data_IF_612145031447
#
_entry.id   IF_612145031447
#
_cell.length_a   1.000
_cell.length_b   1.000
_cell.length_c   1.000
_cell.angle_alpha   90.00
_cell.angle_beta   90.00
_cell.angle_gamma   90.00
#
_symmetry.space_group_name_H-M   'P 1'
#
loop_
_entity.id
_entity.type
_entity.pdbx_description
1 polymer ?
#
# COMPACT_ATOMS: atom_id res chain seq x y z
N UNK A 1 2.64 -5.60 -8.83
CA UNK A 1 3.96 -4.66 -9.07
C UNK A 1 3.53 -3.06 -9.10
N UNK A 2 4.62 -2.92 -8.65
CA UNK A 2 5.06 -1.48 -8.28
C UNK A 2 4.33 -0.13 -9.44
N UNK A 3 4.00 -0.29 -10.69
CA UNK A 3 3.87 -0.04 -11.10
C UNK A 3 1.90 0.32 -11.44
N UNK A 4 1.18 -0.51 -10.63
CA UNK A 4 -0.15 -0.22 -10.51
C UNK A 4 -0.55 0.52 -9.41
N UNK A 5 0.47 0.40 -8.16
CA UNK A 5 0.62 1.75 -6.72
C UNK A 5 1.21 3.01 -7.31
N UNK A 6 2.02 3.25 -8.34
CA UNK A 6 2.31 4.72 -9.18
C UNK A 6 0.70 5.15 -9.99
N UNK A 7 0.43 3.96 -10.41
CA UNK A 7 -0.83 4.10 -11.42
C UNK A 7 -2.19 4.64 -10.64
N UNK A 8 -2.06 3.67 -10.05
CA UNK A 8 -3.19 4.33 -8.90
C UNK A 8 -3.11 4.98 -8.24
N UNK A 9 -2.07 6.03 -7.93
CA UNK A 9 -2.14 7.14 -6.95
C UNK A 9 -1.72 8.17 -7.89
N UNK A 10 -1.25 8.06 -9.21
CA UNK A 10 -1.50 9.44 -9.79
C UNK A 10 -2.53 9.42 -10.74
N UNK A 11 -3.51 8.33 -11.16
CA UNK A 11 -4.85 8.52 -11.31
C UNK A 11 -5.73 9.07 -9.75
N UNK A 12 -5.34 8.87 -8.88
CA UNK A 12 -5.96 9.70 -8.02
C UNK A 12 -5.47 10.84 -7.48
N UNK A 13 -4.69 11.24 -7.82
CA UNK A 13 -3.83 12.70 -7.78
C UNK A 13 -4.85 13.75 -9.10
N UNK A 14 -4.70 13.18 -9.97
CA UNK A 14 -5.78 13.39 -11.06
C UNK A 14 -6.83 14.16 -10.53
N UNK A 15 -7.73 12.80 -10.46
CA UNK A 15 -9.36 12.98 -9.87
C UNK A 15 -9.59 13.98 -8.63
N UNK A 16 -8.67 13.97 -7.92
CA UNK A 16 -8.31 15.42 -6.77
C UNK A 16 -8.12 16.13 -7.26
N UNK A 17 -7.68 16.82 -8.27
CA UNK A 17 -7.17 17.67 -9.10
C UNK A 17 -8.66 18.29 -9.84
N UNK A 18 -9.44 17.22 -10.68
CA UNK A 18 -10.66 17.86 -11.06
C UNK A 18 -11.85 17.93 -10.31
N UNK A 19 -11.63 17.16 -8.92
CA UNK A 19 -12.45 17.45 -8.10
C UNK A 19 -12.43 18.66 -7.45
N UNK A 20 -11.43 19.20 -7.12
CA UNK A 20 -11.36 20.38 -6.74
C UNK A 20 -11.53 21.83 -7.25
N UNK A 21 -11.38 21.57 -8.95
CA UNK A 21 -12.09 22.30 -9.84
C UNK A 21 -13.35 22.34 -10.29
N UNK A 22 -14.07 21.15 -9.76
CA UNK A 22 -14.97 20.94 -10.00
C UNK A 22 -15.73 21.92 -8.77
N UNK A 23 -15.22 21.91 -7.93
CA UNK A 23 -15.79 22.68 -6.49
C UNK A 23 -15.95 24.22 -6.90
N UNK A 24 -14.86 24.62 -7.12
CA UNK A 24 -14.16 26.07 -7.66
C UNK A 24 -15.28 26.43 -9.06
N UNK A 25 -15.46 25.54 -9.73
CA UNK A 25 -16.39 25.92 -11.01
C UNK A 25 -15.99 26.60 -12.06
N UNK A 26 -14.21 26.36 -12.19
CA UNK A 26 -13.07 26.60 -13.22
C UNK A 26 -13.10 25.41 -14.09
N UNK A 27 -13.10 25.86 -15.57
CA UNK A 27 -12.43 25.12 -16.60
C UNK A 27 -11.37 24.31 -16.27
N UNK A 28 -11.84 22.84 -16.90
CA UNK A 28 -11.05 21.63 -16.34
C UNK A 28 -9.79 21.46 -16.83
N UNK A 29 -9.23 22.11 -17.64
CA UNK A 29 -8.18 22.10 -18.83
C UNK A 29 -7.36 23.23 -18.76
N UNK A 30 -7.48 24.44 -18.41
CA UNK A 30 -6.71 25.43 -17.81
C UNK A 30 -5.27 25.40 -17.67
N UNK A 31 -4.89 24.51 -16.68
CA UNK A 31 -3.66 24.11 -15.98
C UNK A 31 -3.52 23.24 -16.04
N UNK A 32 -2.55 22.59 -17.35
CA UNK A 32 -2.04 21.00 -17.53
C UNK A 32 -0.91 20.98 -16.51
N UNK A 33 -0.51 21.93 -15.75
CA UNK A 33 0.81 22.00 -14.65
C UNK A 33 0.23 21.86 -13.55
N UNK A 34 -0.94 22.02 -12.98
CA UNK A 34 -1.55 21.42 -11.74
C UNK A 34 -2.12 20.36 -11.62
N UNK A 35 -2.46 19.83 -13.09
CA UNK A 35 -2.79 18.07 -12.94
C UNK A 35 -1.32 17.21 -13.06
N UNK A 36 -0.20 17.66 -13.55
CA UNK A 36 0.88 17.07 -13.58
C UNK A 36 2.10 17.10 -12.16
N UNK A 37 1.59 18.16 -11.17
CA UNK A 37 1.57 18.48 -10.03
C UNK A 37 1.22 17.46 -9.26
N UNK A 38 -0.71 17.37 -9.36
CA UNK A 38 -1.19 16.55 -8.42
C UNK A 38 -0.94 14.81 -8.68
N UNK A 39 -0.78 14.55 -10.16
CA UNK A 39 -0.40 13.70 -10.49
C UNK A 39 0.90 12.93 -9.83
N UNK A 40 2.34 13.81 -9.82
CA UNK A 40 3.14 13.15 -9.34
C UNK A 40 3.06 13.40 -7.87
N UNK A 41 2.03 13.99 -7.33
CA UNK A 41 2.36 13.83 -5.30
C UNK A 41 1.62 12.73 -5.42
N UNK A 42 0.68 12.10 -6.20
CA UNK A 42 -0.25 10.89 -5.65
C UNK A 42 0.43 9.86 -5.75
N UNK A 43 1.37 9.59 -7.39
CA UNK A 43 2.27 8.87 -7.79
C UNK A 43 3.29 8.27 -6.53
N UNK A 44 3.95 9.41 -6.08
CA UNK A 44 4.69 9.74 -5.22
C UNK A 44 4.03 8.65 -3.44
N UNK A 45 2.67 9.03 -3.67
CA UNK A 45 2.41 8.79 -2.33
C UNK A 45 1.69 7.17 -2.56
N UNK A 46 1.54 6.97 -4.02
CA UNK A 46 1.20 5.67 -3.89
C UNK A 46 2.18 4.54 -3.66
N UNK A 47 3.42 5.18 -4.10
CA UNK A 47 4.78 4.61 -3.76
C UNK A 47 4.67 4.51 -2.53
N UNK A 48 5.03 5.05 -1.57
CA UNK A 48 4.83 5.39 -0.12
C UNK A 48 4.30 4.10 0.23
N UNK A 49 2.99 4.15 0.06
CA UNK A 49 1.48 3.24 0.58
C UNK A 49 2.17 1.43 0.08
N UNK A 50 2.70 1.38 -1.11
CA UNK A 50 3.49 0.10 -1.32
C UNK A 50 4.32 0.13 -0.40
N UNK A 51 5.37 0.68 0.11
CA UNK A 51 6.39 0.55 1.08
C UNK A 51 5.93 -0.37 2.36
N UNK A 52 5.30 0.81 2.51
CA UNK A 52 3.87 0.45 4.42
C UNK A 52 3.40 -0.98 4.24
N UNK A 53 3.01 -1.13 2.85
CA UNK A 53 1.99 -2.33 2.27
C UNK A 53 3.00 -3.80 2.63
N UNK A 54 4.56 -3.49 2.16
CA UNK A 54 5.53 -4.90 2.28
C UNK A 54 6.38 -5.09 3.74
N UNK A 55 6.00 -3.50 4.53
CA UNK A 55 6.57 -4.02 5.66
C UNK A 55 5.59 -5.13 6.50
N UNK A 56 4.03 -4.77 6.09
CA UNK A 56 3.21 -5.08 6.72
C UNK A 56 3.41 -6.35 6.39
N UNK A 57 3.29 -6.82 5.43
CA UNK A 57 3.30 -8.80 4.92
C UNK A 57 4.88 -9.06 5.44
N UNK A 58 5.80 -8.26 5.52
CA UNK A 58 7.18 -9.01 6.09
C UNK A 58 6.80 -9.21 7.71
N UNK A 59 6.16 -8.50 8.57
CA UNK A 59 5.93 -8.71 9.63
C UNK A 59 4.89 -9.57 10.22
N UNK A 60 4.00 -9.62 8.99
CA UNK A 60 2.72 -10.97 9.29
C UNK A 60 3.69 -12.05 8.75
N UNK A 61 4.65 -12.44 7.91
CA UNK A 61 5.45 -13.48 7.50
C UNK A 61 6.47 -14.09 8.43
N UNK A 62 6.73 -13.40 9.43
CA UNK A 62 7.70 -13.75 10.43
C UNK A 62 7.02 -14.26 11.54
N UNK A 63 5.65 -13.33 12.25
CA UNK A 63 4.83 -13.69 13.15
C UNK A 63 4.05 -15.24 12.66
N UNK A 64 3.83 -15.47 11.36
CA UNK A 64 3.78 -16.92 11.05
C UNK A 64 4.40 -17.76 11.32
N UNK A 65 5.79 -17.83 11.08
CA UNK A 65 7.02 -18.75 11.14
C UNK A 65 7.40 -18.80 12.86
N UNK A 66 7.29 -17.56 13.52
CA UNK A 66 7.12 -17.56 14.95
C UNK A 66 6.26 -18.73 15.53
N UNK A 67 4.69 -18.58 15.33
CA UNK A 67 4.10 -19.78 15.73
C UNK A 67 3.67 -21.09 15.25
N UNK A 68 4.96 -21.01 14.16
CA UNK A 68 4.71 -22.60 13.70
C UNK A 68 6.27 -23.28 14.25
N UNK A 69 6.71 -22.31 14.58
CA UNK A 69 8.31 -23.56 15.28
C UNK A 69 7.61 -23.30 16.80
N UNK A 70 6.57 -22.74 17.51
CA UNK A 70 6.07 -22.76 18.75
C UNK A 70 4.91 -23.80 18.40
N UNK A 71 4.54 -24.23 17.50
CA UNK A 71 3.39 -25.60 17.18
C UNK A 71 4.31 -26.64 17.23
N UNK A 72 5.13 -27.12 15.94
CA UNK A 72 6.40 -27.75 16.67
C UNK A 72 6.80 -28.12 17.07
N UNK A 73 7.29 -27.38 18.65
CA UNK A 73 8.04 -27.54 19.76
C UNK A 73 6.80 -27.99 20.81
N UNK A 74 5.69 -27.91 20.59
CA UNK A 74 4.23 -28.11 21.60
C UNK A 74 4.47 -29.71 21.35
N UNK A 75 4.47 -29.84 20.02
CA UNK A 75 3.63 -31.33 19.39
C UNK A 75 4.66 -32.14 20.05
N UNK A 76 6.57 -31.58 19.98
CA UNK A 76 7.20 -32.73 20.05
C UNK A 76 7.61 -32.95 21.58
N UNK A 77 7.26 -31.92 22.67
CA UNK A 77 6.67 -32.28 23.92
C UNK A 77 5.62 -33.17 24.66
N UNK A 78 4.47 -32.77 23.69
CA UNK A 78 3.39 -33.95 23.89
C UNK A 78 3.78 -34.98 23.21
N UNK A 79 4.10 -35.30 22.07
CA UNK A 79 4.57 -36.85 21.85
C UNK A 79 5.90 -37.45 23.10
N UNK A 80 7.04 -36.56 23.53
CA UNK A 80 7.97 -37.05 24.58
C UNK A 80 7.04 -37.17 26.13
N UNK A 81 5.64 -36.67 26.31
CA UNK A 81 4.94 -36.65 27.46
C UNK A 81 4.26 -38.53 27.50
N UNK A 82 3.92 -38.42 25.69
CA UNK A 82 2.95 -40.02 25.68
C UNK A 82 3.73 -41.32 25.76
N UNK A 83 5.48 -41.00 25.66
CA UNK A 83 6.53 -42.42 25.41
C UNK A 83 6.75 -42.64 27.22
#
# INVERSE_FOLDING_TARGET
MVFSYVLGGATFGFLGRMYAMGIMQRPFFESVGGYLAYMSIGAAGGYWYKGFKQDQRTIAERRYETLLAYRAEREAQLAAEQQ
#
